data_IF_177146522352
#
_entry.id   IF_177146522352
#
_cell.length_a   1.000
_cell.length_b   1.000
_cell.length_c   1.000
_cell.angle_alpha   90.00
_cell.angle_beta   90.00
_cell.angle_gamma   90.00
#
_symmetry.space_group_name_H-M   'P 1'
#
loop_
_entity.id
_entity.type
_entity.pdbx_description
1 polymer ?
#
# COMPACT_ATOMS: atom_id res chain seq x y z
N UNK A 1 -13.01 13.72 -25.32
CA UNK A 1 -12.91 12.26 -24.36
C UNK A 1 -12.24 12.29 -23.09
N UNK A 2 -13.13 11.95 -22.42
CA UNK A 2 -12.79 11.84 -20.92
C UNK A 2 -11.90 10.53 -20.82
N UNK A 3 -10.14 11.09 -20.77
CA UNK A 3 -9.45 10.16 -20.18
C UNK A 3 -8.95 10.05 -18.60
N UNK A 4 -9.77 8.69 -17.86
CA UNK A 4 -9.45 8.89 -16.49
C UNK A 4 -8.39 9.15 -16.03
N UNK A 5 -6.76 8.95 -16.71
CA UNK A 5 -5.37 8.60 -16.29
C UNK A 5 -4.85 9.93 -16.61
N UNK A 6 -5.45 10.51 -17.29
CA UNK A 6 -5.14 12.36 -17.55
C UNK A 6 -6.25 13.13 -16.37
N UNK A 7 -7.06 12.52 -15.98
CA UNK A 7 -7.70 13.88 -14.45
C UNK A 7 -6.57 13.35 -13.04
N UNK A 8 -6.74 11.45 -13.46
CA UNK A 8 -5.39 11.19 -11.91
C UNK A 8 -3.45 11.69 -12.08
N UNK A 9 -3.61 12.51 -13.78
CA UNK A 9 -2.23 13.10 -13.53
C UNK A 9 -2.28 14.38 -13.48
N UNK A 10 -3.52 15.41 -13.63
CA UNK A 10 -3.68 16.15 -13.64
C UNK A 10 -3.72 16.72 -11.82
N UNK A 11 -4.56 15.69 -11.04
CA UNK A 11 -4.53 15.74 -9.46
C UNK A 11 -2.94 15.79 -8.96
N UNK A 12 -2.48 14.99 -10.03
CA UNK A 12 -1.11 14.48 -9.16
C UNK A 12 -0.26 15.86 -9.36
N UNK A 13 -0.21 16.20 -10.33
CA UNK A 13 0.86 17.61 -10.30
C UNK A 13 0.08 18.69 -9.38
N UNK A 14 -1.07 18.87 -9.62
CA UNK A 14 -1.87 19.99 -8.62
C UNK A 14 -1.07 19.65 -7.37
N UNK A 15 -1.45 18.65 -6.70
CA UNK A 15 -1.53 18.23 -5.38
C UNK A 15 0.48 18.20 -5.16
N UNK A 16 0.99 18.39 -6.25
CA UNK A 16 2.75 18.55 -5.95
C UNK A 16 3.39 19.61 -5.55
N UNK A 17 2.46 20.65 -6.48
CA UNK A 17 3.19 21.82 -7.24
C UNK A 17 4.46 22.06 -7.29
N UNK A 18 4.90 22.99 -7.50
CA UNK A 18 6.38 23.86 -8.19
C UNK A 18 7.34 23.16 -7.50
N UNK A 19 7.16 22.09 -6.40
CA UNK A 19 8.24 21.32 -5.72
C UNK A 19 8.81 20.05 -6.58
N UNK A 20 10.12 20.23 -7.12
CA UNK A 20 11.07 19.34 -8.02
C UNK A 20 10.86 18.07 -7.02
N UNK A 21 10.89 17.90 -6.22
CA UNK A 21 11.01 16.79 -5.08
C UNK A 21 9.35 15.84 -5.33
N UNK A 22 8.64 16.59 -5.25
CA UNK A 22 6.97 16.13 -4.86
C UNK A 22 6.63 15.85 -6.40
N UNK A 23 6.70 16.15 -7.85
CA UNK A 23 6.89 15.72 -9.33
C UNK A 23 7.57 15.26 -10.08
N UNK A 24 7.63 14.10 -10.48
CA UNK A 24 8.38 13.37 -11.72
C UNK A 24 8.71 14.34 -12.54
N UNK A 25 9.87 14.55 -13.10
CA UNK A 25 10.46 15.36 -13.89
C UNK A 25 11.11 14.91 -15.17
N UNK A 26 10.64 14.66 -16.11
CA UNK A 26 11.15 14.14 -17.27
C UNK A 26 12.53 14.70 -18.19
N UNK A 27 13.28 14.68 -16.98
CA UNK A 27 14.42 15.48 -18.21
C UNK A 27 15.48 14.19 -19.08
N UNK A 28 15.41 15.19 -20.03
CA UNK A 28 16.64 14.32 -20.81
C UNK A 28 17.99 14.07 -20.07
N UNK A 29 18.36 13.07 -20.22
CA UNK A 29 20.12 12.95 -19.62
C UNK A 29 20.53 12.38 -20.74
N UNK A 30 21.90 13.34 -20.87
CA UNK A 30 22.61 13.04 -21.80
C UNK A 30 23.95 12.09 -20.84
N UNK A 31 23.89 11.08 -21.71
CA UNK A 31 25.10 9.73 -21.60
C UNK A 31 25.98 10.22 -22.69
N UNK A 32 26.98 10.88 -22.00
CA UNK A 32 27.97 10.85 -22.81
C UNK A 32 28.70 9.64 -23.71
N UNK A 33 29.26 9.70 -24.46
CA UNK A 33 30.27 8.95 -25.02
C UNK A 33 31.88 9.71 -25.02
N UNK A 34 32.77 8.88 -24.61
CA UNK A 34 33.96 9.27 -24.30
C UNK A 34 34.85 8.59 -24.83
N UNK A 35 36.30 8.37 -24.81
CA UNK A 35 37.37 7.59 -25.86
C UNK A 35 38.00 7.51 -24.32
N UNK A 36 37.86 6.63 -23.39
CA UNK A 36 38.19 6.10 -22.15
C UNK A 36 40.01 6.10 -22.50
N UNK A 37 40.43 5.63 -23.86
CA UNK A 37 42.17 4.92 -24.17
C UNK A 37 41.99 5.15 -25.37
N UNK A 38 43.22 4.83 -26.06
CA UNK A 38 43.48 4.63 -27.50
C UNK A 38 42.99 3.78 -28.51
N UNK A 39 41.82 3.05 -27.62
CA UNK A 39 40.57 1.77 -28.49
C UNK A 39 39.60 1.82 -28.19
N UNK A 40 39.47 2.82 -26.90
CA UNK A 40 38.21 2.14 -26.03
C UNK A 40 37.10 3.31 -25.94
N UNK A 41 35.89 3.40 -26.44
CA UNK A 41 34.78 4.40 -26.46
C UNK A 41 33.99 3.62 -25.48
N UNK A 42 33.66 4.42 -24.13
CA UNK A 42 32.45 3.93 -22.95
C UNK A 42 31.93 5.10 -23.07
N UNK A 43 30.54 4.55 -22.21
CA UNK A 43 29.62 5.47 -21.73
C UNK A 43 29.60 6.18 -20.43
N UNK A 44 29.84 7.26 -20.53
CA UNK A 44 30.32 7.97 -19.26
C UNK A 44 29.39 8.83 -18.62
N UNK A 45 29.35 8.72 -17.66
CA UNK A 45 28.00 9.77 -16.87
C UNK A 45 28.85 10.59 -15.78
N UNK A 46 27.99 11.92 -15.90
CA UNK A 46 28.54 12.98 -15.38
C UNK A 46 27.26 13.52 -14.51
N UNK A 47 26.98 13.07 -13.29
CA UNK A 47 26.01 13.07 -12.55
C UNK A 47 26.33 14.85 -12.02
N UNK A 48 25.60 15.45 -11.70
CA UNK A 48 25.93 17.09 -11.07
C UNK A 48 25.45 17.34 -9.65
N UNK A 49 24.79 16.36 -9.59
CA UNK A 49 23.62 16.06 -8.00
C UNK A 49 23.34 14.52 -7.33
N UNK A 50 23.02 14.23 -6.33
CA UNK A 50 23.02 13.27 -5.95
C UNK A 50 21.76 12.58 -6.40
N UNK A 51 20.56 13.55 -7.16
CA UNK A 51 19.15 13.00 -7.70
C UNK A 51 19.76 12.20 -9.51
N UNK A 52 20.65 12.61 -9.62
CA UNK A 52 21.09 12.13 -10.79
C UNK A 52 21.62 10.66 -10.79
N UNK A 53 22.32 10.83 -10.05
CA UNK A 53 22.95 9.06 -9.61
C UNK A 53 21.60 8.24 -9.12
N UNK A 54 20.71 9.04 -8.33
CA UNK A 54 19.23 8.64 -8.40
C UNK A 54 18.79 7.54 -9.27
N UNK A 55 18.34 9.18 -10.44
CA UNK A 55 17.85 8.69 -11.74
C UNK A 55 18.27 7.75 -12.34
N UNK A 56 19.50 7.70 -13.05
CA UNK A 56 20.22 6.93 -13.12
C UNK A 56 20.12 5.41 -13.08
N UNK A 57 20.31 5.44 -11.75
CA UNK A 57 19.89 4.02 -11.26
C UNK A 57 18.66 3.53 -10.97
N UNK A 58 18.08 4.29 -11.49
CA UNK A 58 15.99 3.60 -11.43
C UNK A 58 16.12 3.45 -12.75
N UNK A 59 16.58 4.12 -14.17
CA UNK A 59 16.31 3.91 -15.04
C UNK A 59 17.06 2.69 -15.64
N UNK A 60 18.30 2.57 -15.18
CA UNK A 60 18.94 0.96 -15.12
C UNK A 60 18.32 -0.03 -14.65
N UNK A 61 17.69 0.09 -13.68
CA UNK A 61 16.77 -0.69 -12.99
C UNK A 61 15.54 -1.27 -14.16
N UNK A 62 15.13 -0.43 -14.85
CA UNK A 62 14.05 -0.50 -15.98
C UNK A 62 14.33 -1.20 -17.11
N UNK A 63 15.64 -0.57 -17.52
CA UNK A 63 16.29 -1.20 -18.69
C UNK A 63 16.71 -2.60 -18.73
N UNK A 64 16.93 -2.59 -17.83
CA UNK A 64 17.60 -4.76 -17.45
C UNK A 64 16.03 -5.39 -16.70
N UNK A 65 14.80 -4.59 -17.35
CA UNK A 65 13.97 -5.13 -16.67
C UNK A 65 13.50 -5.89 -14.89
N UNK A 66 14.67 -5.11 -14.07
CA UNK A 66 14.49 -5.90 -13.10
C UNK A 66 12.67 -6.16 -12.02
N UNK A 67 12.19 -6.89 -12.03
CA UNK A 67 11.09 -6.93 -11.56
C UNK A 67 10.99 -6.89 -10.09
N UNK A 68 10.02 -5.94 -10.17
CA UNK A 68 9.95 -5.42 -8.29
C UNK A 68 8.50 -5.67 -7.86
N UNK A 69 8.60 -5.71 -6.40
CA UNK A 69 7.01 -6.09 -5.66
C UNK A 69 7.55 -5.24 -4.53
N UNK A 70 5.70 -5.31 -3.86
CA UNK A 70 5.73 -5.05 -2.90
C UNK A 70 5.52 -6.46 -1.61
N UNK A 71 6.22 -6.62 -0.71
CA UNK A 71 6.06 -7.71 0.00
C UNK A 71 4.48 -7.13 1.03
N UNK A 72 3.47 -8.77 0.91
CA UNK A 72 2.50 -8.69 1.75
C UNK A 72 2.46 -9.29 3.02
N UNK A 73 3.74 -8.84 3.44
CA UNK A 73 3.68 -8.62 5.13
C UNK A 73 4.46 -7.34 5.36
N UNK A 74 5.46 -6.82 5.24
CA UNK A 74 6.34 -5.50 5.37
C UNK A 74 5.84 -4.25 4.27
N UNK A 75 4.78 -4.68 3.64
CA UNK A 75 5.07 -3.51 2.31
C UNK A 75 5.83 -2.93 1.78
N UNK A 76 7.66 -3.33 2.14
CA UNK A 76 8.66 -2.81 1.72
C UNK A 76 8.83 -3.31 0.38
N UNK A 77 9.21 -2.36 -0.78
CA UNK A 77 9.59 -3.37 -2.37
C UNK A 77 10.56 -4.00 -2.02
N UNK A 78 10.94 -4.87 -2.96
CA UNK A 78 12.07 -6.01 -2.85
C UNK A 78 11.83 -6.64 -4.43
N UNK A 79 13.18 -6.87 -4.97
CA UNK A 79 13.56 -7.22 -5.88
C UNK A 79 13.39 -8.97 -5.76
N UNK A 80 13.12 -10.09 -7.14
CA UNK A 80 13.18 -11.30 -7.14
C UNK A 80 13.57 -11.37 -8.19
N UNK A 81 14.21 -12.69 -8.27
CA UNK A 81 15.06 -13.50 -9.45
C UNK A 81 13.85 -15.00 -9.93
N UNK A 82 13.71 -14.96 -10.67
CA UNK A 82 13.16 -16.14 -11.03
C UNK A 82 11.31 -16.42 -11.05
N UNK A 83 10.72 -17.22 -10.35
CA UNK A 83 9.45 -17.57 -10.43
C UNK A 83 8.64 -15.90 -10.29
N UNK A 84 7.75 -15.81 -11.10
CA UNK A 84 6.84 -14.59 -10.75
C UNK A 84 5.95 -14.85 -9.75
N UNK A 85 5.76 -15.90 -8.87
CA UNK A 85 4.86 -16.38 -8.19
C UNK A 85 5.58 -15.37 -6.75
N UNK A 86 6.78 -14.88 -6.50
CA UNK A 86 7.38 -14.09 -5.39
C UNK A 86 6.10 -12.79 -4.75
N UNK A 87 5.88 -13.28 -3.57
CA UNK A 87 4.86 -12.35 -2.88
C UNK A 87 5.71 -11.80 -0.98
N UNK A 88 6.63 -12.00 -0.72
CA UNK A 88 7.31 -11.76 0.32
C UNK A 88 8.91 -11.77 0.19
N UNK A 89 9.62 -10.94 0.66
CA UNK A 89 10.91 -10.36 0.52
C UNK A 89 11.62 -11.10 1.71
N UNK A 90 13.44 -11.06 1.78
CA UNK A 90 13.80 -11.94 2.61
C UNK A 90 14.38 -11.13 3.62
N UNK A 91 13.50 -10.29 3.93
CA UNK A 91 14.53 -9.28 4.68
C UNK A 91 13.17 -10.01 6.36
N UNK A 92 14.18 -10.24 7.44
CA UNK A 92 13.86 -10.45 9.19
C UNK A 92 12.50 -9.83 9.32
N UNK A 93 11.66 -10.32 9.86
CA UNK A 93 10.57 -9.56 10.35
C UNK A 93 10.04 -10.03 11.52
N UNK A 94 11.05 -10.95 12.22
CA UNK A 94 10.54 -11.06 13.48
C UNK A 94 11.80 -11.29 14.99
N UNK A 95 11.52 -11.10 16.35
CA UNK A 95 13.07 -11.50 17.09
C UNK A 95 13.14 -12.55 16.91
N UNK A 96 12.80 -13.63 16.15
CA UNK A 96 13.30 -15.16 16.31
C UNK A 96 14.21 -15.16 14.60
N UNK A 97 14.20 -14.41 14.45
CA UNK A 97 15.46 -14.53 12.84
C UNK A 97 14.63 -14.72 11.31
N UNK A 98 13.09 -14.55 11.70
CA UNK A 98 12.45 -15.45 10.65
C UNK A 98 12.23 -14.01 9.93
N UNK A 99 12.25 -14.55 8.01
CA UNK A 99 12.00 -13.79 7.16
C UNK A 99 10.69 -13.81 6.69
N UNK A 100 10.24 -12.32 5.90
CA UNK A 100 9.07 -12.63 5.39
C UNK A 100 8.95 -13.68 4.48
N UNK A 101 9.47 -13.88 3.91
CA UNK A 101 9.64 -14.95 3.04
C UNK A 101 8.63 -16.57 3.82
N UNK A 102 9.67 -16.94 5.04
CA UNK A 102 9.26 -17.75 5.59
C UNK A 102 8.23 -17.75 6.71
N UNK A 103 7.73 -16.76 7.07
CA UNK A 103 6.60 -17.05 7.89
C UNK A 103 5.41 -15.91 7.13
N UNK A 104 5.74 -15.06 6.40
CA UNK A 104 4.89 -13.97 5.67
C UNK A 104 3.38 -14.55 5.13
N UNK A 105 3.42 -15.40 4.86
CA UNK A 105 1.94 -16.09 4.34
C UNK A 105 1.16 -16.22 5.56
N UNK A 106 1.50 -16.71 7.02
CA UNK A 106 0.67 -17.16 8.12
C UNK A 106 0.37 -15.76 8.46
N UNK A 107 1.60 -15.35 8.76
CA UNK A 107 1.18 -13.74 9.49
C UNK A 107 0.50 -12.98 8.89
N UNK A 108 0.58 -12.95 7.44
CA UNK A 108 -1.04 -12.09 6.55
C UNK A 108 -2.07 -13.12 7.18
N UNK A 109 -2.38 -13.89 7.28
CA UNK A 109 -3.54 -14.99 7.31
C UNK A 109 -3.96 -14.45 8.44
N UNK A 110 -3.16 -14.35 9.41
CA UNK A 110 -3.57 -13.85 11.00
C UNK A 110 -4.23 -12.94 11.34
N UNK A 111 -3.70 -11.67 10.53
CA UNK A 111 -4.04 -10.58 10.43
C UNK A 111 -5.75 -10.55 9.89
N UNK A 112 -5.21 -11.16 8.72
CA UNK A 112 -6.66 -10.38 8.10
C UNK A 112 -7.90 -11.53 8.77
N UNK A 113 -7.48 -12.65 9.03
CA UNK A 113 -8.46 -13.54 9.95
C UNK A 113 -9.32 -12.63 11.05
N UNK A 114 -8.52 -11.85 11.61
CA UNK A 114 -9.00 -11.05 12.58
C UNK A 114 -10.00 -9.87 12.35
N UNK A 115 -9.59 -8.88 11.07
CA UNK A 115 -10.17 -7.92 10.23
C UNK A 115 -11.54 -8.48 9.71
N UNK A 116 -11.43 -9.97 9.17
CA UNK A 116 -12.67 -10.94 8.61
C UNK A 116 -13.79 -11.05 10.26
N UNK A 117 -13.48 -11.34 11.26
CA UNK A 117 -14.33 -11.68 12.20
C UNK A 117 -15.11 -10.43 12.52
N UNK A 118 -14.25 -9.66 12.93
CA UNK A 118 -14.76 -8.28 13.04
C UNK A 118 -16.00 -7.66 12.12
N UNK A 119 -15.18 -7.58 10.86
CA UNK A 119 -16.23 -7.19 9.92
C UNK A 119 -17.20 -8.27 9.90
N UNK A 120 -17.53 -9.41 10.29
CA UNK A 120 -18.46 -10.44 9.88
C UNK A 120 -19.88 -10.17 11.01
N UNK A 121 -18.94 -9.54 12.36
CA UNK A 121 -19.91 -8.97 13.56
C UNK A 121 -20.87 -7.64 12.98
N UNK A 122 -19.92 -7.43 12.82
CA UNK A 122 -20.60 -5.66 12.35
C UNK A 122 -21.54 -5.64 11.24
N UNK A 123 -21.25 -6.56 10.29
CA UNK A 123 -22.31 -6.89 8.80
C UNK A 123 -23.51 -7.40 9.63
N UNK A 124 -23.42 -8.37 10.60
CA UNK A 124 -24.49 -9.10 11.16
C UNK A 124 -25.71 -7.52 12.15
N UNK A 125 -25.18 -7.08 12.35
CA UNK A 125 -25.69 -6.01 13.49
C UNK A 125 -26.18 -5.41 12.57
N UNK A 126 -25.58 -4.76 11.38
CA UNK A 126 -25.99 -3.50 10.47
C UNK A 126 -26.91 -4.68 10.29
N UNK A 127 -27.42 -5.52 9.34
CA UNK A 127 -28.12 -6.60 8.83
C UNK A 127 -29.69 -6.15 9.63
N UNK A 128 -29.44 -6.68 11.08
CA UNK A 128 -30.42 -6.41 12.07
C UNK A 128 -30.96 -5.40 12.18
N UNK A 129 -30.12 -4.48 12.51
CA UNK A 129 -30.57 -2.82 12.53
C UNK A 129 -31.44 -2.71 11.06
N UNK A 130 -31.00 -2.91 9.96
CA UNK A 130 -31.14 -2.07 8.91
C UNK A 130 -33.07 -2.79 8.83
N UNK A 131 -33.48 -4.06 8.96
CA UNK A 131 -34.81 -4.50 8.92
C UNK A 131 -35.33 -3.77 10.00
N UNK A 132 -34.95 -3.45 10.86
CA UNK A 132 -35.69 -2.55 11.36
C UNK A 132 -36.36 -1.12 11.61
N UNK A 133 -35.66 -0.54 10.49
CA UNK A 133 -35.77 0.98 9.81
C UNK A 133 -36.71 0.32 8.87
N UNK A 134 -36.59 -0.28 8.06
CA UNK A 134 -37.68 -1.19 7.15
C UNK A 134 -39.01 -1.62 7.49
N UNK A 135 -38.99 -1.40 8.98
CA UNK A 135 -40.31 -1.80 9.49
C UNK A 135 -41.03 -0.98 10.24
N UNK A 136 -40.39 0.57 10.04
CA UNK A 136 -40.74 1.48 10.57
C UNK A 136 -40.44 1.89 12.08
N UNK A 137 -39.70 0.83 12.66
CA UNK A 137 -39.46 0.74 14.16
C UNK A 137 -38.35 1.37 14.52
N UNK A 138 -37.70 2.27 14.07
CA UNK A 138 -36.39 2.57 14.31
C UNK A 138 -36.02 4.07 13.18
N UNK A 139 -36.10 5.30 13.97
CA UNK A 139 -35.51 6.29 12.82
C UNK A 139 -34.08 6.05 12.30
N UNK A 140 -33.95 6.46 11.00
CA UNK A 140 -32.99 6.55 10.08
C UNK A 140 -31.67 7.23 10.60
N UNK A 141 -32.26 8.61 11.20
CA UNK A 141 -31.54 8.98 11.94
C UNK A 141 -30.52 8.63 12.86
N UNK A 142 -30.96 7.73 13.83
CA UNK A 142 -30.53 6.83 15.10
C UNK A 142 -30.02 5.91 14.59
N UNK A 143 -29.97 5.26 13.55
CA UNK A 143 -29.14 3.99 12.31
C UNK A 143 -27.73 5.09 12.19
N UNK A 144 -27.85 5.49 11.43
CA UNK A 144 -26.71 6.35 10.61
C UNK A 144 -25.24 7.22 11.70
N UNK A 145 -26.14 7.02 12.87
CA UNK A 145 -25.05 7.72 13.86
C UNK A 145 -24.80 6.16 15.02
N UNK A 146 -25.33 5.24 14.91
CA UNK A 146 -24.90 3.90 15.22
C UNK A 146 -24.13 3.63 14.27
N UNK A 147 -24.48 3.64 13.10
CA UNK A 147 -23.16 3.51 12.23
C UNK A 147 -21.54 4.09 11.72
N UNK A 148 -21.80 5.47 12.26
CA UNK A 148 -20.40 5.49 12.33
C UNK A 148 -19.69 5.43 13.51
N UNK A 149 -20.20 5.32 14.50
CA UNK A 149 -20.13 5.07 15.73
C UNK A 149 -19.42 3.26 16.21
N UNK A 150 -19.68 2.52 15.17
CA UNK A 150 -19.86 1.46 14.55
C UNK A 150 -18.66 1.24 14.47
N UNK A 151 -18.14 1.86 12.77
CA UNK A 151 -17.23 1.75 11.94
C UNK A 151 -16.07 2.44 12.82
N UNK A 152 -16.10 3.40 14.00
CA UNK A 152 -14.91 3.99 14.84
C UNK A 152 -14.48 2.62 15.68
N UNK A 153 -15.73 1.89 16.09
CA UNK A 153 -15.45 1.33 17.41
C UNK A 153 -14.65 -0.27 16.36
N UNK A 154 -14.93 -0.78 15.25
CA UNK A 154 -14.58 -1.38 14.18
C UNK A 154 -13.04 -1.49 14.09
N UNK A 155 -12.45 0.08 13.75
CA UNK A 155 -11.11 0.32 13.40
C UNK A 155 -10.67 0.60 14.96
N UNK A 156 -10.84 0.90 15.99
CA UNK A 156 -10.58 0.09 17.25
C UNK A 156 -10.13 -0.95 17.40
N UNK A 157 -10.90 -1.98 16.78
CA UNK A 157 -10.89 -3.53 17.15
C UNK A 157 -9.76 -4.12 16.46
N UNK A 158 -9.70 -3.47 14.94
CA UNK A 158 -8.32 -3.87 13.72
C UNK A 158 -6.85 -3.43 14.58
N UNK A 159 -7.07 -2.23 15.13
CA UNK A 159 -5.75 -1.83 15.49
C UNK A 159 -5.56 -2.13 17.22
N UNK A 160 -6.08 -3.43 17.41
CA UNK A 160 -5.80 -4.08 18.63
C UNK A 160 -5.86 -3.55 19.82
N UNK A 161 -6.86 -2.39 19.99
CA UNK A 161 -6.98 -1.61 21.32
C UNK A 161 -8.35 -1.92 21.91
N UNK A 162 -9.46 -2.71 21.08
CA UNK A 162 -10.70 -3.31 21.85
C UNK A 162 -10.69 -4.21 21.28
N UNK A 163 -11.01 -5.92 21.90
CA UNK A 163 -11.12 -7.37 21.57
C UNK A 163 -12.06 -7.38 20.36
N UNK A 164 -12.35 -8.47 20.12
CA UNK A 164 -13.44 -8.90 18.89
C UNK A 164 -15.01 -8.78 20.17
N UNK A 165 -14.62 -9.62 20.95
CA UNK A 165 -15.78 -10.02 22.37
C UNK A 165 -16.15 -8.70 23.20
N UNK A 166 -15.80 -7.70 23.37
CA UNK A 166 -15.76 -6.20 23.53
C UNK A 166 -16.43 -5.60 22.78
N UNK A 167 -16.08 -5.53 21.63
CA UNK A 167 -16.55 -5.23 20.34
C UNK A 167 -18.01 -5.97 19.91
N UNK A 168 -18.21 -7.00 19.91
CA UNK A 168 -19.17 -7.32 19.69
C UNK A 168 -20.28 -7.74 20.61
N UNK A 169 -20.46 -7.10 22.15
CA UNK A 169 -20.73 -6.80 23.00
C UNK A 169 -21.38 -6.09 23.17
N UNK A 170 -20.86 -4.31 22.66
CA UNK A 170 -20.54 -3.08 22.49
C UNK A 170 -21.78 -3.34 20.87
N UNK A 171 -22.13 -4.10 20.07
CA UNK A 171 -22.50 -3.84 19.69
C UNK A 171 -24.36 -4.52 19.33
N UNK A 172 -24.24 -5.33 20.43
CA UNK A 172 -25.51 -5.70 20.74
C UNK A 172 -26.25 -4.83 22.06
N UNK A 173 -25.58 -4.14 23.03
CA UNK A 173 -25.81 -3.50 23.73
C UNK A 173 -26.01 -2.03 23.14
N UNK A 174 -25.69 -1.26 22.18
CA UNK A 174 -25.44 0.19 21.65
C UNK A 174 -27.32 -0.21 20.34
#
# INVERSE_FOLDING_TARGET
MDNPYLRKLVAYYDRAGDDVLSAFQFQPRSMNFEVIDDKTFAEALHPKTIYDLIDFSVRECVKQEVKMRVCKNCGRYFTFTGRSSAEYCNRVCDDKGRTCKEVGASLTWSKNRGSDAVFMEYRREYKKRFARIKRGTVEPDVFYAWGEKAREKMSECEDGKLSLEEFSDWLKQS
#
